data_IF_535391166315
#
_entry.id   IF_535391166315
#
_cell.length_a   1.000
_cell.length_b   1.000
_cell.length_c   1.000
_cell.angle_alpha   90.00
_cell.angle_beta   90.00
_cell.angle_gamma   90.00
#
_symmetry.space_group_name_H-M   'P 1'
#
loop_
_entity.id
_entity.type
_entity.pdbx_description
1 polymer ?
#
# COMPACT_ATOMS: atom_id res chain seq x y z
N UNK A 1 -43.85 35.81 -33.09
CA UNK A 1 -45.42 35.60 -31.66
C UNK A 1 -44.83 34.57 -31.51
N UNK A 2 -45.32 34.03 -29.87
CA UNK A 2 -44.73 33.11 -29.25
C UNK A 2 -45.61 31.66 -28.93
N UNK A 3 -45.40 30.62 -29.28
CA UNK A 3 -45.99 29.48 -28.11
C UNK A 3 -44.44 28.30 -27.79
N UNK A 4 -44.05 29.21 -26.56
CA UNK A 4 -43.33 27.95 -25.79
C UNK A 4 -43.80 26.52 -25.07
N UNK A 5 -42.91 25.54 -25.25
CA UNK A 5 -43.52 24.16 -24.37
C UNK A 5 -42.55 23.98 -23.86
N UNK A 6 -42.72 23.96 -22.80
CA UNK A 6 -41.77 23.35 -21.74
C UNK A 6 -41.09 21.88 -21.60
N UNK A 7 -39.93 21.57 -21.47
CA UNK A 7 -39.60 20.25 -20.78
C UNK A 7 -39.53 20.36 -19.15
N UNK A 8 -40.57 19.33 -18.98
CA UNK A 8 -40.78 18.70 -17.55
C UNK A 8 -39.15 18.27 -16.85
N UNK A 9 -38.52 19.82 -15.70
CA UNK A 9 -38.17 19.33 -14.69
C UNK A 9 -38.45 18.86 -13.40
N UNK A 10 -37.58 17.36 -13.31
CA UNK A 10 -38.02 16.54 -11.93
C UNK A 10 -37.79 17.32 -11.12
N UNK A 11 -38.40 17.69 -10.21
CA UNK A 11 -38.56 17.97 -9.20
C UNK A 11 -37.33 17.32 -7.73
N UNK A 12 -36.55 17.56 -7.19
CA UNK A 12 -35.73 17.32 -6.18
C UNK A 12 -36.44 17.90 -5.00
N UNK A 13 -36.79 16.61 -3.67
CA UNK A 13 -37.66 17.24 -2.84
C UNK A 13 -37.33 17.96 -2.13
N UNK A 14 -37.53 19.33 -2.11
CA UNK A 14 -36.96 20.32 -0.67
C UNK A 14 -37.33 19.47 0.30
N UNK A 15 -35.84 18.82 0.80
CA UNK A 15 -36.21 18.58 2.22
C UNK A 15 -36.37 19.48 3.86
N UNK A 16 -37.70 19.75 3.79
CA UNK A 16 -38.40 20.51 4.84
C UNK A 16 -37.36 20.37 6.10
N UNK A 17 -36.60 20.70 6.54
CA UNK A 17 -35.85 20.19 7.93
C UNK A 17 -37.06 20.76 8.99
N UNK A 18 -37.72 20.30 9.78
CA UNK A 18 -38.65 20.20 11.12
C UNK A 18 -38.03 20.09 11.99
N UNK A 19 -37.52 20.87 12.71
CA UNK A 19 -37.37 20.80 14.04
C UNK A 19 -38.04 20.88 14.99
N UNK A 20 -38.71 20.06 15.15
CA UNK A 20 -39.50 19.73 16.50
C UNK A 20 -38.57 19.34 17.81
N UNK A 21 -38.31 20.08 18.66
CA UNK A 21 -38.10 19.75 19.89
C UNK A 21 -39.33 19.39 21.18
N UNK A 22 -39.67 18.33 21.47
CA UNK A 22 -40.52 18.34 22.79
C UNK A 22 -40.39 19.27 23.47
N UNK A 23 -40.86 19.89 24.43
CA UNK A 23 -40.72 21.05 25.37
C UNK A 23 -40.01 20.20 26.52
N UNK A 24 -38.93 20.39 26.62
CA UNK A 24 -37.92 20.01 28.04
C UNK A 24 -38.28 20.82 29.14
N UNK A 25 -38.74 20.36 30.08
CA UNK A 25 -38.78 21.26 31.47
C UNK A 25 -37.49 21.70 32.11
N UNK A 26 -37.02 22.68 31.91
CA UNK A 26 -35.99 23.52 33.14
C UNK A 26 -36.34 22.91 34.38
N UNK A 27 -35.34 22.02 34.65
CA UNK A 27 -34.81 21.72 36.27
C UNK A 27 -35.33 23.13 37.04
N UNK A 28 -36.33 22.79 38.03
CA UNK A 28 -36.50 23.98 38.44
C UNK A 28 -35.49 24.61 39.59
N UNK A 29 -34.97 26.10 39.09
CA UNK A 29 -34.12 26.54 39.99
C UNK A 29 -35.02 27.28 41.22
N UNK A 30 -34.65 27.14 42.23
CA UNK A 30 -34.96 27.77 43.45
C UNK A 30 -34.96 29.19 43.34
N UNK A 31 -36.18 29.64 43.71
CA UNK A 31 -36.83 31.18 43.23
C UNK A 31 -35.78 31.76 44.96
N UNK A 32 -34.78 31.53 45.66
CA UNK A 32 -33.78 31.73 46.79
C UNK A 32 -32.76 31.34 46.73
N UNK A 33 -31.79 32.39 47.14
CA UNK A 33 -30.67 31.56 47.71
C UNK A 33 -30.41 31.04 48.60
N UNK A 34 -30.18 29.61 48.81
CA UNK A 34 -30.39 28.79 49.73
C UNK A 34 -28.97 29.60 50.95
N UNK A 35 -29.24 29.54 52.13
CA UNK A 35 -28.07 29.84 53.31
C UNK A 35 -26.68 29.13 53.33
N UNK A 36 -25.23 29.32 53.37
CA UNK A 36 -24.56 28.52 52.47
C UNK A 36 -23.91 27.23 53.70
N UNK A 37 -24.31 26.93 54.55
CA UNK A 37 -23.96 25.70 55.43
C UNK A 37 -24.87 24.55 55.07
N UNK A 38 -25.72 24.29 53.40
CA UNK A 38 -26.53 23.05 53.59
C UNK A 38 -25.65 22.97 51.99
N UNK A 39 -25.11 22.64 51.73
CA UNK A 39 -24.37 22.07 50.41
C UNK A 39 -23.86 20.66 50.95
N UNK A 40 -24.56 19.45 50.84
CA UNK A 40 -24.05 18.37 49.77
C UNK A 40 -23.40 18.38 49.08
N UNK A 41 -22.41 17.56 49.23
CA UNK A 41 -21.84 16.98 48.07
C UNK A 41 -22.48 16.97 46.56
N UNK A 42 -21.09 17.43 45.80
CA UNK A 42 -21.29 16.70 44.35
C UNK A 42 -21.29 17.28 43.16
N UNK A 43 -21.09 18.84 43.45
CA UNK A 43 -20.76 19.99 41.93
C UNK A 43 -19.62 20.67 42.57
N UNK A 44 -18.46 20.39 42.03
CA UNK A 44 -17.40 20.79 42.20
C UNK A 44 -17.30 22.39 41.44
N UNK A 45 -17.12 23.73 41.41
CA UNK A 45 -17.04 24.91 40.76
C UNK A 45 -16.45 24.15 39.11
N UNK A 46 -17.44 24.17 38.06
CA UNK A 46 -17.07 23.75 36.88
C UNK A 46 -15.15 24.00 36.65
N UNK A 47 -14.46 22.81 36.22
CA UNK A 47 -13.29 23.96 36.88
C UNK A 47 -13.17 24.06 35.07
N UNK A 48 -12.71 25.37 34.45
CA UNK A 48 -12.04 25.53 33.40
C UNK A 48 -12.14 24.24 32.44
N UNK A 49 -12.64 23.61 32.06
CA UNK A 49 -12.32 22.82 30.95
C UNK A 49 -11.30 23.41 29.69
N UNK A 50 -10.26 22.89 29.65
CA UNK A 50 -9.15 23.83 28.94
C UNK A 50 -9.66 23.28 27.45
N UNK A 51 -9.63 24.13 26.58
CA UNK A 51 -10.58 24.07 25.32
C UNK A 51 -10.03 22.77 24.58
N UNK A 52 -8.79 21.61 24.91
CA UNK A 52 -8.27 21.00 24.33
C UNK A 52 -8.97 20.15 24.76
N UNK A 53 -9.95 19.71 25.59
CA UNK A 53 -10.50 18.54 26.32
C UNK A 53 -12.17 19.23 25.73
N UNK A 54 -12.39 20.35 25.70
CA UNK A 54 -14.06 20.10 25.93
C UNK A 54 -14.53 19.46 24.76
N UNK A 55 -15.33 18.45 24.69
CA UNK A 55 -16.34 17.77 23.90
C UNK A 55 -17.22 18.71 23.18
N UNK A 56 -17.32 19.68 23.05
CA UNK A 56 -17.92 20.73 22.21
C UNK A 56 -17.24 21.48 21.00
N UNK A 57 -15.51 20.83 21.33
CA UNK A 57 -14.68 21.48 20.06
C UNK A 57 -14.21 20.23 19.06
N UNK A 58 -15.01 20.49 18.40
CA UNK A 58 -14.27 19.37 17.63
C UNK A 58 -12.97 19.73 16.56
N UNK A 59 -12.16 18.92 16.96
CA UNK A 59 -10.88 19.02 16.78
C UNK A 59 -10.07 17.85 15.43
N UNK A 60 -9.96 18.59 14.12
CA UNK A 60 -9.97 17.54 13.16
C UNK A 60 -10.34 18.27 11.90
N UNK A 61 -10.49 18.02 10.65
CA UNK A 61 -10.87 18.19 9.06
C UNK A 61 -12.79 17.45 9.22
N UNK A 62 -13.59 19.12 9.39
CA UNK A 62 -14.45 18.83 9.43
C UNK A 62 -15.44 18.24 8.04
N UNK A 63 -14.76 18.15 7.42
CA UNK A 63 -15.47 17.55 6.02
C UNK A 63 -15.80 16.05 5.97
N UNK A 64 -15.00 15.70 7.31
CA UNK A 64 -15.18 13.76 7.73
C UNK A 64 -16.62 13.96 8.84
N UNK A 65 -17.57 14.42 8.45
CA UNK A 65 -18.97 14.69 9.00
C UNK A 65 -18.61 12.88 9.55
N UNK A 66 -19.38 12.67 10.41
CA UNK A 66 -19.96 11.66 10.88
C UNK A 66 -20.94 11.02 10.22
N UNK A 67 -21.36 10.01 9.46
CA UNK A 67 -22.21 9.97 8.08
C UNK A 67 -23.26 9.85 9.68
N UNK A 68 -24.29 10.45 9.85
CA UNK A 68 -25.56 9.98 10.42
C UNK A 68 -25.84 8.82 10.23
N UNK A 69 -25.93 7.93 10.83
CA UNK A 69 -26.33 6.62 11.06
C UNK A 69 -27.72 6.20 10.89
N UNK A 70 -27.68 6.45 9.30
CA UNK A 70 -29.16 5.60 8.57
C UNK A 70 -29.15 4.90 9.66
N UNK A 71 -30.58 4.58 10.16
CA UNK A 71 -30.95 3.57 10.64
C UNK A 71 -30.64 2.16 10.27
N UNK A 72 -29.70 0.94 10.38
CA UNK A 72 -28.77 0.09 9.29
C UNK A 72 -28.81 -0.38 11.22
N UNK A 73 -29.31 -1.52 11.01
CA UNK A 73 -28.66 -2.13 12.37
C UNK A 73 -27.01 -3.26 12.40
N UNK A 74 -26.11 -2.48 13.39
CA UNK A 74 -25.59 -2.74 13.33
C UNK A 74 -24.83 -4.09 12.74
N UNK A 75 -23.97 -4.25 11.81
CA UNK A 75 -23.36 -5.39 11.55
C UNK A 75 -22.54 -6.29 12.23
N UNK A 76 -22.86 -7.90 12.41
CA UNK A 76 -22.23 -8.32 13.59
C UNK A 76 -21.15 -8.40 14.55
N UNK A 77 -20.39 -8.28 13.18
CA UNK A 77 -18.94 -7.43 13.27
C UNK A 77 -18.60 -6.10 14.59
N UNK A 78 -19.33 -5.24 14.02
CA UNK A 78 -19.99 -4.08 14.90
C UNK A 78 -19.77 -4.12 16.15
N UNK A 79 -20.53 -5.03 16.18
CA UNK A 79 -21.44 -5.42 18.04
C UNK A 79 -19.81 -6.30 18.52
N UNK A 80 -19.35 -7.07 18.03
CA UNK A 80 -18.40 -7.43 18.76
C UNK A 80 -17.60 -7.04 18.73
N UNK A 81 -16.92 -6.02 18.06
CA UNK A 81 -15.72 -4.54 18.19
C UNK A 81 -15.77 -3.80 19.73
N UNK A 82 -17.86 -3.57 19.94
CA UNK A 82 -18.06 -2.93 20.22
C UNK A 82 -17.95 -3.80 22.23
N UNK A 83 -18.29 -5.21 21.98
CA UNK A 83 -18.25 -5.61 23.09
C UNK A 83 -16.95 -6.36 23.90
N UNK A 84 -15.90 -5.89 23.02
CA UNK A 84 -14.43 -6.42 22.92
C UNK A 84 -13.67 -4.98 23.40
N UNK A 85 -13.89 -4.03 23.18
CA UNK A 85 -13.91 -2.32 23.47
C UNK A 85 -14.51 -2.74 25.02
N UNK A 86 -15.69 -2.90 25.44
CA UNK A 86 -16.63 -2.92 26.39
C UNK A 86 -15.55 -3.53 27.70
N UNK A 87 -15.45 -4.40 27.34
CA UNK A 87 -14.18 -5.95 27.86
C UNK A 87 -12.71 -5.02 28.17
N UNK A 88 -12.12 -4.60 27.24
CA UNK A 88 -11.01 -3.55 27.41
C UNK A 88 -11.01 -2.55 28.29
N UNK A 89 -11.99 -1.85 28.25
CA UNK A 89 -12.47 -1.37 29.06
C UNK A 89 -12.67 -1.18 30.58
N UNK A 90 -13.34 -1.96 30.70
CA UNK A 90 -13.97 -2.88 32.10
C UNK A 90 -12.32 -3.34 32.50
N UNK A 91 -11.72 -3.77 32.01
CA UNK A 91 -10.07 -4.43 32.59
C UNK A 91 -9.37 -3.35 32.84
N UNK A 92 -9.22 -2.58 32.04
CA UNK A 92 -8.34 -1.14 32.82
C UNK A 92 -9.14 -0.16 33.91
N UNK A 93 -10.17 -0.48 34.15
CA UNK A 93 -10.86 0.23 34.82
C UNK A 93 -10.33 -0.76 36.32
N UNK A 94 -10.66 -1.93 36.47
CA UNK A 94 -10.39 -2.96 37.28
C UNK A 94 -8.65 -2.95 37.58
N UNK A 95 -8.33 -2.78 36.79
CA UNK A 95 -6.34 -3.07 36.94
C UNK A 95 -6.08 -1.07 37.42
N UNK A 96 -7.11 0.08 37.14
CA UNK A 96 -6.55 0.98 37.95
C UNK A 96 -7.11 1.13 39.10
N UNK A 97 -8.09 0.56 39.74
CA UNK A 97 -8.47 -0.23 41.06
C UNK A 97 -7.17 -1.07 42.11
N UNK A 98 -6.81 -2.09 41.22
CA UNK A 98 -6.25 -2.38 42.03
C UNK A 98 -4.21 -1.91 41.95
N UNK A 99 -4.01 -0.60 41.30
CA UNK A 99 -3.25 0.40 41.36
C UNK A 99 -3.35 1.14 42.26
N UNK A 100 -4.47 1.74 42.30
CA UNK A 100 -4.51 2.68 43.54
C UNK A 100 -4.47 1.76 45.34
N UNK A 101 -3.61 2.59 46.32
CA UNK A 101 -3.17 2.34 47.41
C UNK A 101 -5.00 2.34 48.20
N UNK A 102 -5.50 1.30 48.58
CA UNK A 102 -6.79 1.38 49.05
C UNK A 102 -6.65 1.94 50.34
N UNK A 103 -7.04 2.71 50.82
CA UNK A 103 -7.56 3.18 52.45
C UNK A 103 -8.53 1.82 52.74
N UNK A 104 -8.32 1.75 54.16
CA UNK A 104 -8.93 0.25 54.44
C UNK A 104 -10.71 0.60 54.82
N UNK A 105 -11.29 -0.33 54.36
CA UNK A 105 -12.91 -0.04 54.40
C UNK A 105 -13.43 0.25 55.94
N UNK A 106 -14.23 1.50 56.19
CA UNK A 106 -15.16 1.56 57.16
C UNK A 106 -15.41 0.76 58.10
N UNK A 107 -15.37 0.70 59.47
CA UNK A 107 -15.62 -0.09 60.48
C UNK A 107 -17.13 -0.31 60.23
N UNK A 108 -18.06 -1.22 60.46
CA UNK A 108 -19.42 -1.47 60.28
C UNK A 108 -19.65 -0.34 61.52
N UNK A 109 -21.24 0.76 60.84
CA UNK A 109 -21.84 1.27 61.83
C UNK A 109 -21.14 2.92 61.71
N UNK A 110 -19.71 3.04 60.99
CA UNK A 110 -19.56 4.72 60.86
C UNK A 110 -18.95 4.66 59.55
N UNK A 111 -19.45 6.10 58.66
CA UNK A 111 -18.74 6.50 57.52
C UNK A 111 -17.34 7.09 57.56
N UNK A 112 -16.78 7.32 56.38
CA UNK A 112 -15.54 7.27 56.37
C UNK A 112 -15.84 9.06 55.70
N UNK A 113 -15.66 10.11 56.40
CA UNK A 113 -15.70 11.40 56.27
C UNK A 113 -14.16 11.68 55.53
N UNK A 114 -14.05 12.55 54.41
CA UNK A 114 -13.01 13.09 54.06
C UNK A 114 -12.66 14.48 54.79
N UNK A 115 -11.52 14.06 55.49
CA UNK A 115 -11.00 15.18 56.08
C UNK A 115 -9.90 15.85 54.85
N UNK A 116 -10.13 17.36 55.34
CA UNK A 116 -8.84 17.90 54.73
C UNK A 116 -7.80 17.91 55.10
N UNK A 117 -6.71 16.80 54.77
CA UNK A 117 -5.32 16.58 54.75
C UNK A 117 -4.31 17.03 53.95
N UNK A 118 -4.65 17.51 53.51
CA UNK A 118 -3.98 18.37 51.94
C UNK A 118 -3.32 19.25 52.79
N UNK A 119 -1.92 19.69 52.35
CA UNK A 119 -1.44 21.06 52.89
C UNK A 119 -2.06 22.30 52.69
N UNK A 120 -3.19 22.81 53.60
CA UNK A 120 -3.83 24.17 53.57
C UNK A 120 -2.51 25.16 54.27
N UNK A 121 -1.86 25.63 53.25
CA UNK A 121 -1.11 27.28 53.71
C UNK A 121 -1.92 28.49 53.26
N UNK A 122 -2.73 28.30 54.68
CA UNK A 122 -3.03 30.22 55.28
C UNK A 122 -2.15 31.68 54.60
N UNK A 123 -1.88 31.68 53.25
CA UNK A 123 -0.90 32.82 53.33
C UNK A 123 -1.03 34.32 53.96
N UNK A 124 -0.78 34.55 54.98
CA UNK A 124 -0.73 35.68 56.43
C UNK A 124 -0.54 36.40 55.53
N UNK A 125 -1.23 37.45 54.82
CA UNK A 125 -1.01 38.39 54.05
C UNK A 125 -0.49 39.92 54.88
N UNK A 126 -1.05 39.93 56.49
CA UNK A 126 -1.01 40.82 57.25
C UNK A 126 0.63 41.01 57.73
N UNK A 127 0.92 41.86 57.36
CA UNK A 127 2.51 42.22 58.04
C UNK A 127 2.02 42.81 59.57
N UNK A 128 2.85 42.27 60.90
CA UNK A 128 2.47 43.19 61.91
C UNK A 128 2.77 44.37 61.97
N UNK A 129 2.10 45.36 62.48
CA UNK A 129 2.58 46.66 62.56
C UNK A 129 3.51 46.66 64.07
N UNK A 130 5.27 46.56 63.22
CA UNK A 130 5.89 47.26 64.38
C UNK A 130 5.59 48.80 64.96
N UNK A 131 5.18 48.39 66.35
CA UNK A 131 4.90 50.01 66.93
C UNK A 131 6.36 50.24 67.36
N UNK A 132 7.20 50.92 67.25
CA UNK A 132 8.57 52.09 67.60
C UNK A 132 8.51 52.78 68.78
N UNK A 133 8.26 51.90 70.20
CA UNK A 133 7.86 52.66 71.18
C UNK A 133 9.61 53.41 71.35
N UNK A 134 9.58 54.98 71.26
CA UNK A 134 10.86 56.00 71.58
C UNK A 134 10.69 56.32 73.00
N UNK A 135 11.54 55.79 73.65
CA UNK A 135 11.22 56.62 75.15
C UNK A 135 12.69 57.48 75.12
N UNK A 136 12.14 58.91 75.70
CA UNK A 136 12.76 59.70 75.80
C UNK A 136 14.43 59.78 76.85
N UNK A 137 15.22 59.10 76.33
CA UNK A 137 16.67 59.12 77.60
C UNK A 137 17.66 60.56 77.38
N UNK A 138 17.43 61.14 78.59
CA UNK A 138 18.74 62.41 78.76
C UNK A 138 19.90 61.86 77.96
N UNK A 139 20.46 62.88 77.74
CA UNK A 139 21.89 62.51 77.44
C UNK A 139 23.13 62.30 78.26
N UNK A 140 23.63 61.15 78.22
CA UNK A 140 24.30 60.33 79.11
C UNK A 140 25.53 61.43 79.55
N UNK A 141 25.73 61.91 80.61
CA UNK A 141 26.78 62.69 80.99
C UNK A 141 28.14 61.51 81.77
N UNK A 142 28.87 61.28 81.36
CA UNK A 142 29.83 61.02 81.65
C UNK A 142 30.32 60.42 83.17
N UNK A 143 29.56 59.46 84.17
CA UNK A 143 30.20 59.51 85.51
C UNK A 143 31.33 58.98 85.91
N UNK A 144 32.13 59.58 86.33
CA UNK A 144 33.24 59.35 86.36
C UNK A 144 33.87 57.90 87.38
N UNK A 145 34.60 57.79 86.98
CA UNK A 145 34.34 55.80 87.66
C UNK A 145 34.71 56.24 88.91
N UNK A 146 33.83 55.10 89.85
CA UNK A 146 33.46 55.05 91.20
C UNK A 146 35.03 54.77 91.60
N UNK A 147 35.95 55.21 93.01
CA UNK A 147 37.12 54.96 93.13
C UNK A 147 36.53 53.53 93.66
N UNK A 148 38.19 52.14 93.25
CA UNK A 148 37.97 51.20 93.59
C UNK A 148 37.86 51.55 95.11
N UNK A 149 37.23 50.93 96.42
CA UNK A 149 37.04 50.00 97.15
C UNK A 149 38.47 49.07 97.62
N UNK A 150 39.58 49.44 98.21
CA UNK A 150 40.55 48.30 98.73
C UNK A 150 39.94 48.23 100.37
N UNK A 151 40.05 47.28 100.74
CA UNK A 151 39.98 46.90 102.26
C UNK A 151 41.33 46.83 102.77
N UNK A 152 41.71 47.56 103.44
CA UNK A 152 42.72 46.94 104.91
C UNK A 152 43.29 45.88 105.40
N UNK A 153 43.86 45.47 104.94
CA UNK A 153 44.36 44.02 104.92
C UNK A 153 44.63 43.25 106.69
N UNK A 154 43.75 42.63 106.98
CA UNK A 154 43.46 42.74 108.56
C UNK A 154 43.75 41.36 108.71
N UNK A 155 44.43 40.28 109.12
CA UNK A 155 44.74 38.94 109.60
C UNK A 155 45.97 38.47 109.34
N UNK A 156 46.48 37.16 110.00
CA UNK A 156 47.52 36.66 109.74
C UNK A 156 47.65 35.37 108.27
N UNK A 157 48.86 36.20 107.50
CA UNK A 157 48.55 35.11 106.12
C UNK A 157 49.42 33.39 106.58
N UNK A 158 48.71 32.64 106.65
CA UNK A 158 49.25 31.21 107.05
C UNK A 158 48.58 30.38 105.07
N UNK A 159 50.07 30.51 105.16
CA UNK A 159 49.96 29.88 103.48
C UNK A 159 50.01 27.91 104.13
N UNK A 160 48.90 27.58 103.65
CA UNK A 160 49.17 25.25 103.77
C UNK A 160 49.03 24.86 102.48
N UNK A 161 50.11 24.45 101.99
CA UNK A 161 50.63 23.86 101.21
C UNK A 161 50.31 22.48 101.47
N UNK A 162 49.57 21.65 100.48
CA UNK A 162 48.98 19.85 100.21
C UNK A 162 50.25 19.60 100.08
N UNK A 163 50.89 18.37 101.16
CA UNK A 163 51.94 17.98 100.80
C UNK A 163 51.51 16.48 100.11
N UNK A 164 51.13 17.03 98.73
CA UNK A 164 50.69 15.66 97.79
C UNK A 164 49.86 15.96 96.90
N UNK A 165 50.37 15.17 95.76
CA UNK A 165 49.59 15.75 94.11
C UNK A 165 48.08 14.94 94.38
N UNK A 166 46.93 15.49 94.53
CA UNK A 166 45.38 15.02 94.39
C UNK A 166 45.04 14.78 93.31
N UNK A 167 45.55 14.06 91.97
CA UNK A 167 45.04 13.65 90.84
C UNK A 167 45.00 12.65 90.87
N UNK A 168 43.51 12.18 90.66
CA UNK A 168 43.10 10.49 90.38
C UNK A 168 43.14 10.15 88.98
N UNK A 169 44.08 9.75 88.82
CA UNK A 169 44.07 9.04 87.41
C UNK A 169 42.62 8.06 86.95
N UNK A 170 42.07 7.96 87.49
CA UNK A 170 40.85 6.60 87.28
C UNK A 170 39.41 8.06 87.17
N UNK A 171 39.60 9.08 87.72
CA UNK A 171 38.87 9.65 87.06
C UNK A 171 39.03 11.06 86.38
N UNK A 172 39.88 11.59 85.90
CA UNK A 172 40.56 12.52 85.19
C UNK A 172 40.69 12.03 83.60
N UNK A 173 41.02 10.36 83.63
CA UNK A 173 40.71 9.58 82.27
C UNK A 173 39.96 9.44 81.93
N UNK A 174 38.73 9.48 82.28
CA UNK A 174 37.31 9.28 82.30
C UNK A 174 36.74 9.83 80.64
N UNK A 175 36.84 11.20 80.92
CA UNK A 175 36.64 11.78 79.47
C UNK A 175 37.43 11.78 78.34
N UNK A 176 38.60 11.56 78.48
CA UNK A 176 40.08 11.61 77.73
C UNK A 176 39.20 10.14 76.78
N UNK A 177 39.43 9.22 77.84
CA UNK A 177 38.76 7.59 76.58
C UNK A 177 37.59 7.46 76.00
N UNK A 178 36.61 8.56 77.43
CA UNK A 178 35.18 8.84 76.37
C UNK A 178 35.28 9.42 75.06
N UNK A 179 35.68 10.52 75.01
CA UNK A 179 35.98 10.75 73.57
C UNK A 179 36.87 10.24 72.39
N UNK A 180 37.73 9.30 73.02
CA UNK A 180 38.70 8.91 72.17
C UNK A 180 37.76 7.35 71.44
N UNK A 181 37.55 6.29 72.62
CA UNK A 181 36.25 5.42 72.33
C UNK A 181 35.12 6.53 71.08
N UNK A 182 34.27 7.28 71.57
CA UNK A 182 33.28 7.78 70.91
C UNK A 182 33.40 8.50 69.63
N UNK A 183 35.36 9.32 69.31
CA UNK A 183 35.30 9.65 68.17
C UNK A 183 35.93 7.91 67.07
N UNK A 184 36.54 7.38 68.02
CA UNK A 184 37.30 6.23 67.40
C UNK A 184 35.28 5.28 66.61
N UNK A 185 34.61 4.66 67.17
CA UNK A 185 33.37 4.19 66.70
C UNK A 185 32.92 5.20 65.93
N UNK A 186 32.28 5.96 65.97
CA UNK A 186 31.61 6.72 64.96
C UNK A 186 32.48 6.73 63.96
N UNK A 187 33.77 7.31 63.65
CA UNK A 187 34.18 7.16 62.26
C UNK A 187 34.15 5.96 61.91
N UNK A 188 34.86 4.56 62.37
CA UNK A 188 34.85 3.42 61.72
C UNK A 188 33.00 3.25 61.39
N UNK A 189 32.02 3.60 62.23
CA UNK A 189 30.65 3.35 61.78
C UNK A 189 30.44 4.62 60.26
N UNK A 190 31.03 5.77 60.00
CA UNK A 190 30.89 6.45 59.14
C UNK A 190 31.70 5.66 58.04
N UNK A 191 32.61 5.13 58.13
CA UNK A 191 33.40 4.50 57.31
C UNK A 191 33.08 3.29 56.62
N UNK A 192 32.65 2.48 57.22
CA UNK A 192 31.66 1.36 57.21
C UNK A 192 30.74 1.38 56.14
N UNK A 193 29.96 2.53 56.54
CA UNK A 193 28.08 3.23 55.81
C UNK A 193 28.75 3.62 54.64
N UNK A 194 30.33 4.29 54.46
CA UNK A 194 30.48 4.84 53.16
C UNK A 194 30.93 3.74 51.84
N UNK A 195 31.50 2.62 52.64
CA UNK A 195 31.91 1.76 51.93
C UNK A 195 30.93 0.59 51.44
N UNK A 196 29.93 0.72 52.33
CA UNK A 196 28.42 0.00 51.63
C UNK A 196 28.29 0.35 50.88
N UNK A 197 27.69 1.91 50.97
CA UNK A 197 27.10 2.86 49.95
C UNK A 197 27.85 2.60 48.44
N UNK A 198 29.29 2.43 48.22
CA UNK A 198 30.37 2.59 47.13
C UNK A 198 29.99 1.48 46.79
N UNK A 199 30.00 0.54 47.44
CA UNK A 199 29.68 -0.83 46.92
C UNK A 199 28.27 -1.27 46.33
N UNK A 200 27.19 -0.99 47.02
CA UNK A 200 25.84 -0.88 46.21
C UNK A 200 26.02 0.23 44.89
N UNK A 201 26.39 1.21 44.87
CA UNK A 201 26.53 1.71 43.71
C UNK A 201 27.48 1.32 42.52
N UNK A 202 28.57 0.86 42.78
CA UNK A 202 29.76 0.15 41.77
C UNK A 202 28.64 -1.06 41.34
N UNK A 203 27.81 -1.83 42.07
CA UNK A 203 26.86 -3.08 41.86
C UNK A 203 26.20 -2.52 40.99
N UNK A 204 24.97 -1.58 41.30
CA UNK A 204 24.36 -0.73 40.61
C UNK A 204 24.89 -0.57 38.99
N UNK A 205 26.21 0.18 39.11
CA UNK A 205 26.73 0.47 37.27
C UNK A 205 27.06 -0.72 36.95
N UNK A 206 27.23 -1.76 37.43
CA UNK A 206 27.85 -2.95 36.84
C UNK A 206 26.18 -3.99 36.07
N UNK A 207 25.44 -4.10 37.25
CA UNK A 207 23.88 -5.03 36.75
C UNK A 207 23.41 -3.65 35.21
N UNK A 208 23.87 -2.76 35.58
CA UNK A 208 23.00 -1.52 34.21
C UNK A 208 24.08 -1.76 33.19
N UNK A 209 25.47 -2.08 33.04
CA UNK A 209 26.15 -1.79 32.06
C UNK A 209 25.91 -3.10 31.58
N UNK A 210 25.76 -4.35 32.36
CA UNK A 210 25.56 -5.44 31.66
C UNK A 210 24.47 -5.63 31.03
N UNK A 211 23.22 -5.29 31.38
CA UNK A 211 21.91 -5.07 30.88
C UNK A 211 21.84 -4.00 29.82
N UNK A 212 22.69 -2.92 29.36
CA UNK A 212 22.61 -2.16 28.59
C UNK A 212 23.85 -2.94 27.26
N UNK A 213 24.88 -3.93 27.33
CA UNK A 213 25.31 -4.32 26.77
C UNK A 213 25.00 -5.46 26.03
N UNK A 214 24.00 -6.42 27.02
CA UNK A 214 22.89 -7.20 26.40
C UNK A 214 21.71 -6.84 25.32
N UNK A 215 21.37 -5.27 25.47
CA UNK A 215 20.50 -5.46 25.47
C UNK A 215 20.83 -4.35 23.65
N UNK A 216 22.37 -3.69 23.78
CA UNK A 216 22.55 -3.19 22.53
C UNK A 216 23.23 -4.87 21.61
N UNK A 217 23.83 -5.65 22.05
CA UNK A 217 23.71 -7.12 21.50
C UNK A 217 22.64 -7.77 20.85
N UNK A 218 21.48 -7.12 21.41
CA UNK A 218 19.87 -7.76 20.99
C UNK A 218 19.94 -6.90 19.58
N UNK A 219 20.14 -5.49 19.96
CA UNK A 219 19.19 -4.45 18.96
C UNK A 219 20.66 -5.30 17.72
N UNK A 220 21.62 -5.29 18.07
CA UNK A 220 22.33 -5.33 15.95
C UNK A 220 22.15 -6.39 15.81
N UNK A 221 21.80 -7.37 16.32
CA UNK A 221 21.35 -8.91 15.93
C UNK A 221 20.03 -8.90 15.30
N UNK A 222 19.15 -7.98 15.65
CA UNK A 222 18.00 -7.56 14.94
C UNK A 222 18.34 -6.80 14.05
N UNK A 223 18.76 -5.49 14.10
CA UNK A 223 19.19 -4.86 12.83
C UNK A 223 19.50 -5.31 11.62
N UNK A 224 20.42 -6.63 11.57
CA UNK A 224 21.19 -7.41 10.80
C UNK A 224 20.30 -8.32 10.11
N UNK A 225 19.45 -8.89 10.88
CA UNK A 225 17.89 -9.77 10.18
C UNK A 225 17.35 -9.16 9.46
N UNK A 226 16.93 -7.80 10.29
CA UNK A 226 16.22 -6.50 9.18
C UNK A 226 17.10 -6.27 8.03
N UNK A 227 18.12 -6.11 7.84
CA UNK A 227 19.07 -5.44 6.58
C UNK A 227 18.73 -6.90 5.89
N UNK A 228 19.30 -8.31 6.35
CA UNK A 228 18.72 -9.47 5.38
C UNK A 228 17.73 -9.15 4.88
N UNK A 229 16.66 -9.12 5.26
CA UNK A 229 14.62 -9.25 5.37
C UNK A 229 14.47 -8.11 4.35
N UNK A 230 14.99 -6.61 4.83
CA UNK A 230 15.11 -5.78 3.59
C UNK A 230 15.32 -6.06 2.18
N UNK A 231 16.89 -6.26 2.07
CA UNK A 231 17.20 -7.20 1.15
C UNK A 231 16.61 -7.91 0.06
N UNK A 232 16.06 -8.91 0.57
CA UNK A 232 15.25 -9.97 -0.13
C UNK A 232 13.98 -9.41 -0.36
N UNK A 233 13.38 -8.77 0.27
CA UNK A 233 12.44 -8.07 0.18
C UNK A 233 12.41 -7.27 -0.82
N UNK A 234 13.50 -6.26 -1.24
CA UNK A 234 14.10 -5.81 -2.35
C UNK A 234 13.88 -6.32 -3.61
N UNK A 235 14.86 -7.54 -3.42
CA UNK A 235 15.14 -8.48 -4.46
C UNK A 235 14.10 -8.80 -5.09
N UNK A 236 12.99 -9.32 -4.31
CA UNK A 236 11.69 -10.42 -5.07
C UNK A 236 10.66 -9.17 -5.51
N UNK A 237 11.06 -7.81 -5.09
CA UNK A 237 10.13 -6.52 -5.41
C UNK A 237 10.64 -6.24 -6.74
N UNK A 238 11.84 -6.29 -6.70
CA UNK A 238 12.46 -6.15 -8.21
C UNK A 238 12.18 -7.22 -9.44
N UNK A 239 12.18 -8.27 -8.70
CA UNK A 239 11.85 -9.82 -10.14
C UNK A 239 10.79 -9.06 -10.27
N UNK A 240 9.72 -9.28 -8.98
CA UNK A 240 8.37 -9.16 -9.53
C UNK A 240 7.97 -7.84 -10.64
N UNK A 241 8.82 -6.71 -10.35
CA UNK A 241 8.57 -5.57 -11.15
C UNK A 241 8.64 -6.06 -12.43
N UNK A 242 10.08 -6.64 -12.99
CA UNK A 242 10.60 -6.97 -14.04
C UNK A 242 9.53 -8.13 -14.89
N UNK A 243 8.76 -9.14 -14.21
CA UNK A 243 7.97 -9.89 -14.62
C UNK A 243 6.96 -8.97 -15.03
N UNK A 244 6.01 -8.40 -14.22
CA UNK A 244 5.13 -7.41 -14.76
C UNK A 244 5.24 -6.77 -15.67
N UNK A 245 6.56 -6.28 -15.61
CA UNK A 245 6.72 -5.28 -17.00
C UNK A 245 6.88 -5.85 -18.51
N UNK A 246 7.27 -7.20 -18.09
CA UNK A 246 7.22 -8.47 -19.46
C UNK A 246 6.07 -8.41 -19.73
N UNK A 247 5.46 -8.92 -18.89
CA UNK A 247 3.80 -9.39 -18.92
C UNK A 247 2.77 -8.81 -19.52
N UNK A 248 3.16 -7.05 -19.02
CA UNK A 248 2.58 -5.43 -20.11
C UNK A 248 3.09 -5.68 -21.67
N UNK A 249 4.13 -5.96 -21.90
CA UNK A 249 4.94 -5.74 -23.14
C UNK A 249 4.35 -6.68 -23.88
N UNK A 250 4.26 -7.98 -23.52
CA UNK A 250 3.84 -9.20 -24.22
C UNK A 250 2.18 -9.36 -24.18
N UNK A 251 1.36 -8.61 -23.06
CA UNK A 251 0.00 -8.13 -23.66
C UNK A 251 -0.21 -7.16 -24.40
N UNK A 252 0.48 -6.68 -24.55
CA UNK A 252 0.54 -5.29 -25.28
C UNK A 252 0.68 -5.83 -26.85
N UNK A 253 1.65 -6.68 -27.51
CA UNK A 253 2.22 -7.30 -28.47
C UNK A 253 0.58 -8.06 -28.99
N UNK A 254 0.32 -9.03 -28.13
CA UNK A 254 -0.67 -10.22 -28.23
C UNK A 254 -2.32 -9.27 -28.81
N UNK A 255 -2.22 -7.78 -27.94
CA UNK A 255 -3.24 -7.23 -28.38
C UNK A 255 -3.35 -6.51 -29.37
N UNK A 256 -1.99 -6.22 -29.73
CA UNK A 256 -1.64 -5.33 -30.98
C UNK A 256 -1.94 -6.41 -32.31
N UNK A 257 -1.33 -7.43 -32.05
CA UNK A 257 -1.23 -8.82 -33.58
C UNK A 257 -2.87 -8.98 -33.41
N UNK A 258 -3.58 -9.02 -32.50
CA UNK A 258 -5.14 -9.27 -32.00
C UNK A 258 -5.56 -8.53 -32.96
N UNK A 259 -5.33 -7.17 -33.01
CA UNK A 259 -6.21 -6.17 -33.26
C UNK A 259 -5.69 -6.20 -35.00
N UNK A 260 -4.63 -6.16 -35.45
CA UNK A 260 -3.73 -6.18 -36.79
C UNK A 260 -4.81 -7.78 -37.34
N UNK A 261 -5.03 -8.85 -37.50
CA UNK A 261 -5.53 -9.94 -37.59
C UNK A 261 -7.33 -9.76 -37.63
N UNK A 262 -7.80 -8.99 -36.78
CA UNK A 262 -8.93 -8.65 -36.95
C UNK A 262 -9.31 -7.49 -37.92
N UNK A 263 -8.81 -6.51 -37.85
CA UNK A 263 -8.51 -5.29 -39.10
C UNK A 263 -8.30 -5.54 -40.49
N UNK A 264 -7.26 -6.10 -40.48
CA UNK A 264 -6.56 -7.10 -42.00
C UNK A 264 -7.62 -7.86 -42.69
N UNK A 265 -8.54 -8.76 -41.62
CA UNK A 265 -9.64 -9.28 -42.07
C UNK A 265 -10.82 -8.88 -42.68
N UNK A 266 -11.33 -7.28 -42.31
CA UNK A 266 -12.02 -7.21 -42.75
C UNK A 266 -11.54 -6.07 -43.89
N UNK A 267 -10.79 -4.95 -43.97
CA UNK A 267 -9.94 -3.91 -45.08
C UNK A 267 -9.32 -4.88 -46.14
N UNK A 268 -9.04 -6.55 -45.96
CA UNK A 268 -8.41 -7.05 -46.87
C UNK A 268 -9.43 -7.24 -48.11
N UNK A 269 -10.78 -7.98 -47.66
CA UNK A 269 -12.08 -8.20 -48.72
C UNK A 269 -12.36 -7.18 -49.33
N UNK A 270 -12.67 -5.75 -48.04
CA UNK A 270 -12.61 -4.27 -48.62
C UNK A 270 -12.56 -4.00 -50.11
N UNK A 271 -10.91 -3.86 -49.55
CA UNK A 271 -9.97 -3.14 -51.51
C UNK A 271 -10.39 -4.26 -51.99
N UNK A 272 -10.31 -5.14 -51.82
CA UNK A 272 -10.19 -6.47 -52.61
C UNK A 272 -11.32 -6.15 -53.71
N UNK A 273 -12.96 -5.84 -52.92
CA UNK A 273 -14.27 -6.00 -53.98
C UNK A 273 -14.42 -4.18 -54.47
N UNK A 274 -13.30 -3.29 -53.86
CA UNK A 274 -13.62 -1.73 -54.25
C UNK A 274 -12.75 -1.90 -55.64
N UNK A 275 -11.85 -2.59 -55.84
CA UNK A 275 -10.94 -2.99 -56.82
C UNK A 275 -11.54 -4.02 -57.84
N UNK A 276 -12.15 -4.81 -57.64
CA UNK A 276 -12.79 -5.60 -58.39
C UNK A 276 -14.29 -4.86 -59.06
N UNK A 277 -14.54 -3.99 -58.46
CA UNK A 277 -15.80 -3.11 -59.07
C UNK A 277 -15.18 -2.13 -59.54
N UNK A 278 -14.04 -1.53 -59.42
CA UNK A 278 -13.23 -0.75 -60.43
C UNK A 278 -12.52 -1.28 -61.37
N UNK A 279 -13.16 -2.36 -61.51
CA UNK A 279 -12.64 -2.77 -62.65
C UNK A 279 -10.51 -3.29 -63.19
N UNK A 280 -10.55 -3.19 -62.20
CA UNK A 280 -8.82 -3.00 -61.60
C UNK A 280 -8.01 -4.45 -62.00
N UNK A 281 -9.25 -5.73 -61.54
CA UNK A 281 -8.69 -7.11 -61.58
C UNK A 281 -9.89 -6.98 -62.96
N UNK A 282 -9.33 -7.76 -63.88
CA UNK A 282 -9.46 -8.59 -65.35
C UNK A 282 -8.94 -9.80 -65.97
N UNK A 283 -9.49 -10.62 -66.49
CA UNK A 283 -8.89 -11.37 -67.59
C UNK A 283 -8.46 -11.18 -68.28
N UNK A 284 -7.00 -10.92 -68.66
CA UNK A 284 -6.18 -10.54 -69.76
C UNK A 284 -6.77 -11.14 -70.97
N UNK A 285 -7.44 -12.48 -71.02
CA UNK A 285 -7.56 -13.05 -72.28
C UNK A 285 -8.84 -12.14 -72.58
N UNK A 286 -9.88 -12.22 -71.86
CA UNK A 286 -10.91 -11.61 -72.06
C UNK A 286 -10.82 -10.02 -72.78
N UNK A 287 -10.05 -9.63 -72.04
CA UNK A 287 -9.70 -8.00 -72.35
C UNK A 287 -8.88 -7.86 -73.64
N UNK A 288 -8.60 -9.09 -74.02
CA UNK A 288 -7.49 -9.25 -75.45
C UNK A 288 -8.64 -9.62 -76.62
N UNK A 289 -9.32 -10.25 -76.65
CA UNK A 289 -10.69 -10.54 -77.14
C UNK A 289 -11.24 -9.40 -77.22
N UNK A 290 -11.87 -8.80 -76.00
CA UNK A 290 -12.51 -7.67 -76.51
C UNK A 290 -11.69 -6.57 -77.24
N UNK A 291 -10.65 -5.97 -76.92
CA UNK A 291 -10.10 -5.33 -77.73
C UNK A 291 -9.42 -5.43 -78.88
N UNK A 292 -8.72 -6.79 -78.81
CA UNK A 292 -8.17 -6.98 -80.35
C UNK A 292 -9.24 -8.13 -81.36
N UNK A 293 -9.27 -8.90 -80.53
CA UNK A 293 -10.32 -10.39 -81.48
C UNK A 293 -12.02 -9.65 -81.66
N UNK A 294 -12.32 -8.83 -81.02
CA UNK A 294 -13.90 -8.93 -82.07
C UNK A 294 -13.68 -7.21 -82.18
N UNK A 295 -13.13 -6.52 -82.44
CA UNK A 295 -12.44 -5.52 -83.75
C UNK A 295 -12.25 -6.38 -84.76
N UNK A 296 -11.03 -6.97 -84.70
CA UNK A 296 -10.70 -8.26 -85.59
C UNK A 296 -11.50 -8.59 -86.65
N UNK A 297 -12.59 -9.33 -85.92
CA UNK A 297 -13.83 -10.53 -86.01
C UNK A 297 -14.79 -9.42 -86.80
N UNK A 298 -14.80 -8.36 -86.62
CA UNK A 298 -15.78 -7.28 -87.15
C UNK A 298 -15.42 -6.82 -88.49
N UNK A 299 -14.35 -6.44 -88.02
CA UNK A 299 -13.65 -5.92 -89.44
C UNK A 299 -13.69 -7.36 -90.94
N UNK A 300 -13.07 -7.85 -90.40
CA UNK A 300 -13.03 -9.13 -91.56
C UNK A 300 -14.35 -9.98 -91.70
N UNK A 301 -15.66 -9.84 -90.70
CA UNK A 301 -16.86 -9.50 -91.04
C UNK A 301 -17.31 -8.96 -91.97
N UNK A 302 -17.31 -7.32 -91.82
CA UNK A 302 -17.67 -6.66 -92.88
C UNK A 302 -16.94 -6.61 -94.54
N UNK A 303 -15.26 -6.47 -94.25
CA UNK A 303 -14.91 -6.90 -95.56
C UNK A 303 -15.38 -8.67 -96.67
N UNK A 304 -15.80 -9.28 -95.83
CA UNK A 304 -16.45 -10.50 -96.58
C UNK A 304 -18.45 -10.16 -96.79
N UNK A 305 -18.72 -9.12 -96.35
CA UNK A 305 -20.19 -8.45 -96.58
C UNK A 305 -19.71 -7.24 -97.83
N UNK A 306 -18.72 -6.50 -97.70
CA UNK A 306 -18.21 -5.91 -98.50
C UNK A 306 -18.36 -7.02 -99.89
N UNK A 307 -18.01 -7.59 -99.88
CA UNK A 307 -17.13 -8.82 -101.11
C UNK A 307 -18.64 -9.18 -101.19
N UNK A 308 -19.53 -9.43 -100.54
CA UNK A 308 -20.70 -10.18 -101.23
C UNK A 308 -21.71 -8.85 -101.82
N UNK A 309 -21.87 -7.93 -101.12
CA UNK A 309 -22.16 -6.87 -101.57
C UNK A 309 -21.75 -6.14 -103.21
N UNK A 310 -20.45 -6.69 -103.82
CA UNK A 310 -19.97 -5.91 -104.62
C UNK A 310 -20.17 -6.69 -105.58
N UNK A 311 -20.00 -8.44 -105.05
CA UNK A 311 -20.37 -9.58 -105.66
C UNK A 311 -22.06 -9.48 -106.37
N UNK A 312 -22.86 -9.17 -105.48
CA UNK A 312 -23.86 -8.64 -105.63
C UNK A 312 -24.69 -7.52 -107.06
N UNK A 313 -23.39 -6.28 -106.86
CA UNK A 313 -23.66 -5.22 -107.50
C UNK A 313 -23.08 -5.86 -109.22
N UNK A 314 -22.01 -6.76 -108.97
CA UNK A 314 -20.83 -6.89 -110.68
C UNK A 314 -22.33 -7.88 -111.02
N UNK A 315 -23.15 -8.99 -110.45
CA UNK A 315 -24.42 -9.66 -110.84
C UNK A 315 -25.45 -8.87 -111.63
N UNK A 316 -25.98 -7.73 -110.79
CA UNK A 316 -26.85 -6.84 -110.75
C UNK A 316 -26.24 -6.09 -112.45
N UNK A 317 -25.08 -5.67 -112.32
CA UNK A 317 -24.34 -5.02 -113.60
C UNK A 317 -24.85 -5.89 -115.05
N UNK A 318 -24.41 -7.24 -114.97
CA UNK A 318 -23.79 -8.47 -115.66
C UNK A 318 -25.35 -8.90 -116.40
N UNK A 319 -26.48 -9.00 -115.29
CA UNK A 319 -27.88 -9.08 -115.55
C UNK A 319 -28.36 -8.16 -116.61
N UNK A 320 -28.02 -7.03 -115.89
CA UNK A 320 -28.29 -5.64 -117.19
C UNK A 320 -27.78 -5.67 -118.42
N UNK A 321 -26.36 -6.30 -117.98
CA UNK A 321 -25.78 -6.41 -119.60
C UNK A 321 -26.39 -7.08 -120.41
N UNK A 322 -26.60 -8.20 -119.72
CA UNK A 322 -27.22 -9.51 -120.72
C UNK A 322 -28.89 -9.17 -121.40
N UNK A 323 -29.17 -8.38 -120.10
CA UNK A 323 -30.70 -8.13 -120.76
C UNK A 323 -30.67 -6.84 -121.80
N UNK A 324 -29.60 -5.99 -121.95
CA UNK A 324 -29.54 -5.15 -123.16
C UNK A 324 -29.13 -5.96 -124.49
N UNK A 325 -28.37 -6.84 -124.02
CA UNK A 325 -27.66 -7.54 -124.97
C UNK A 325 -28.55 -8.63 -125.97
N UNK A 326 -29.56 -9.12 -125.30
CA UNK A 326 -30.81 -9.37 -125.49
C UNK A 326 -31.86 -8.69 -126.29
N UNK A 327 -32.23 -7.71 -125.40
CA UNK A 327 -32.34 -6.55 -126.38
C UNK A 327 -32.17 -6.26 -127.50
N UNK A 328 -30.74 -5.91 -128.07
CA UNK A 328 -30.34 -5.64 -129.38
C UNK A 328 -30.15 -6.61 -130.05
N UNK A 329 -30.11 -8.23 -129.54
CA UNK A 329 -30.40 -9.76 -130.33
C UNK A 329 -31.85 -9.42 -130.67
N UNK A 330 -32.94 -9.27 -129.81
CA UNK A 330 -34.24 -8.88 -130.98
C UNK A 330 -34.49 -8.37 -131.50
N UNK A 331 -33.67 -7.17 -131.71
CA UNK A 331 -33.61 -6.15 -132.83
C UNK A 331 -33.11 -6.49 -133.64
N UNK A 332 -32.40 -7.48 -133.95
CA UNK A 332 -31.21 -8.01 -135.36
C UNK A 332 -32.00 -9.67 -135.47
N UNK A 333 -32.42 -10.13 -136.48
CA UNK A 333 -32.72 -11.06 -136.91
C UNK A 333 -31.76 -12.47 -137.41
N UNK A 334 -32.14 -13.83 -137.79
CA UNK A 334 -31.28 -14.29 -137.59
C UNK A 334 -30.44 -15.38 -138.77
N UNK A 335 -29.53 -16.02 -138.99
CA UNK A 335 -29.69 -17.12 -140.10
C UNK A 335 -29.09 -18.64 -139.27
N UNK A 336 -29.42 -19.41 -140.16
CA UNK A 336 -29.70 -20.99 -140.04
C UNK A 336 -28.19 -21.47 -140.16
N UNK A 337 -28.31 -22.59 -139.82
CA UNK A 337 -27.72 -24.34 -140.41
C UNK A 337 -26.21 -24.65 -140.15
N UNK A 338 -26.40 -25.46 -139.36
CA UNK A 338 -25.45 -27.02 -138.94
C UNK A 338 -24.25 -27.01 -139.85
N UNK A 339 -23.72 -28.85 -139.59
CA UNK A 339 -23.42 -29.68 -138.52
C UNK A 339 -21.86 -30.07 -138.71
N UNK A 340 -21.49 -30.69 -137.55
CA UNK A 340 -20.54 -32.35 -137.99
C UNK A 340 -19.50 -32.79 -135.87
N UNK A 341 -20.41 -33.81 -136.11
CA UNK A 341 -19.91 -34.51 -134.59
C UNK A 341 -18.35 -35.30 -134.63
N UNK A 342 -17.32 -36.18 -134.29
CA UNK A 342 -17.83 -36.45 -132.94
C UNK A 342 -17.10 -37.20 -131.86
N UNK A 343 -17.60 -37.56 -130.74
CA UNK A 343 -16.80 -39.06 -129.43
C UNK A 343 -15.94 -38.62 -128.91
N UNK A 344 -15.99 -38.96 -127.38
CA UNK A 344 -15.61 -39.80 -126.58
C UNK A 344 -16.52 -39.74 -125.61
N UNK A 345 -16.70 -41.30 -124.89
CA UNK A 345 -17.67 -41.22 -123.47
C UNK A 345 -16.41 -42.35 -122.44
N UNK A 346 -16.67 -42.73 -121.73
CA UNK A 346 -17.16 -42.08 -120.38
C UNK A 346 -16.51 -42.28 -118.22
N UNK A 347 -17.14 -41.74 -118.03
CA UNK A 347 -17.00 -42.73 -116.46
C UNK A 347 -15.95 -41.89 -115.18
N UNK A 348 -16.18 -42.29 -114.07
CA UNK A 348 -17.36 -41.79 -113.50
C UNK A 348 -16.62 -41.31 -111.65
N UNK A 349 -17.41 -41.52 -110.47
CA UNK A 349 -17.22 -39.89 -109.41
C UNK A 349 -16.22 -40.68 -108.16
N UNK A 350 -16.31 -39.57 -107.01
CA UNK A 350 -15.80 -40.08 -106.07
C UNK A 350 -15.72 -38.93 -104.89
N UNK A 351 -16.50 -38.69 -103.73
CA UNK A 351 -16.71 -38.33 -102.80
C UNK A 351 -14.94 -38.18 -101.83
N UNK A 352 -15.17 -37.69 -100.68
CA UNK A 352 -14.09 -36.41 -99.86
C UNK A 352 -13.32 -37.37 -99.11
N UNK A 353 -12.40 -36.68 -98.48
CA UNK A 353 -11.76 -36.49 -97.38
C UNK A 353 -10.60 -35.83 -96.89
N UNK A 354 -10.39 -35.38 -95.46
CA UNK A 354 -10.17 -34.61 -94.54
C UNK A 354 -8.69 -34.00 -94.55
N UNK A 355 -8.21 -33.08 -93.34
CA UNK A 355 -7.39 -32.71 -93.43
C UNK A 355 -5.86 -32.69 -92.52
N UNK A 356 -4.56 -33.15 -92.51
CA UNK A 356 -3.04 -33.33 -92.18
C UNK A 356 -2.91 -32.83 -90.83
N UNK A 357 -2.37 -33.65 -90.04
CA UNK A 357 -1.49 -32.71 -88.92
C UNK A 357 -0.53 -32.70 -89.17
N UNK A 358 0.62 -31.90 -88.27
CA UNK A 358 1.69 -32.01 -88.65
C UNK A 358 2.49 -33.10 -87.46
N UNK A 359 2.77 -33.63 -86.97
CA UNK A 359 4.17 -34.50 -86.33
C UNK A 359 4.90 -33.47 -85.08
N UNK A 360 5.38 -34.37 -83.98
CA UNK A 360 5.84 -33.47 -82.66
C UNK A 360 7.96 -33.29 -82.54
N UNK A 361 7.84 -32.52 -81.57
CA UNK A 361 8.94 -33.26 -81.04
C UNK A 361 9.27 -32.95 -79.15
N UNK A 362 9.05 -33.93 -78.91
CA UNK A 362 10.24 -34.22 -77.73
C UNK A 362 9.96 -34.02 -76.05
N UNK A 363 10.29 -34.76 -75.29
CA UNK A 363 9.65 -34.34 -73.71
C UNK A 363 10.57 -33.41 -73.00
N UNK A 364 10.37 -32.48 -72.92
CA UNK A 364 11.56 -32.39 -71.03
C UNK A 364 10.61 -33.65 -69.51
N UNK A 365 12.14 -33.50 -69.26
CA UNK A 365 12.25 -34.38 -68.05
C UNK A 365 10.71 -33.68 -66.52
N UNK A 366 10.69 -34.69 -65.45
CA UNK A 366 9.86 -34.03 -64.87
C UNK A 366 11.47 -33.15 -63.65
N UNK A 367 10.60 -32.40 -62.74
CA UNK A 367 11.86 -31.87 -61.96
C UNK A 367 11.20 -32.18 -60.46
N UNK A 368 12.12 -32.27 -59.75
CA UNK A 368 12.20 -33.28 -58.63
C UNK A 368 11.68 -33.02 -57.53
N UNK A 369 11.16 -34.10 -56.80
CA UNK A 369 10.58 -33.65 -55.31
C UNK A 369 11.38 -32.95 -54.16
N UNK A 370 10.91 -31.80 -53.56
CA UNK A 370 11.89 -31.04 -52.78
C UNK A 370 11.79 -32.11 -51.48
N UNK A 371 12.68 -32.48 -50.70
CA UNK A 371 12.55 -33.50 -49.56
C UNK A 371 11.79 -32.54 -48.58
N UNK A 372 11.42 -33.31 -47.42
CA UNK A 372 11.34 -32.26 -46.25
C UNK A 372 12.38 -31.71 -45.31
N UNK A 373 12.05 -30.38 -45.10
CA UNK A 373 12.97 -29.95 -44.15
C UNK A 373 13.12 -30.50 -42.73
N UNK A 374 14.32 -30.92 -42.62
CA UNK A 374 14.64 -30.99 -41.18
C UNK A 374 14.31 -30.01 -40.06
N UNK A 375 13.74 -30.94 -38.78
CA UNK A 375 13.10 -30.34 -38.28
C UNK A 375 14.22 -29.97 -37.61
N UNK A 376 14.53 -28.23 -36.88
CA UNK A 376 15.24 -27.87 -35.82
C UNK A 376 15.51 -28.45 -34.52
N UNK A 377 16.48 -29.05 -34.27
CA UNK A 377 17.40 -29.23 -32.76
C UNK A 377 16.59 -28.09 -31.95
N UNK A 378 16.33 -28.72 -30.94
CA UNK A 378 16.08 -27.53 -29.67
C UNK A 378 17.62 -27.17 -29.60
N UNK A 379 17.77 -25.45 -28.87
CA UNK A 379 19.19 -24.92 -28.81
C UNK A 379 19.63 -25.55 -27.47
N UNK A 380 20.65 -25.75 -27.85
CA UNK A 380 21.50 -26.46 -26.32
C UNK A 380 21.51 -25.16 -25.49
N UNK A 381 21.52 -25.54 -24.07
CA UNK A 381 21.41 -24.59 -23.09
C UNK A 381 22.78 -23.57 -23.12
N UNK A 382 23.01 -22.97 -22.34
CA UNK A 382 24.15 -22.30 -22.40
C UNK A 382 24.55 -22.67 -21.13
N UNK A 383 25.85 -23.15 -20.90
CA UNK A 383 26.85 -23.56 -19.41
C UNK A 383 26.96 -22.17 -18.63
N UNK A 384 26.81 -22.34 -17.63
CA UNK A 384 26.96 -21.04 -16.88
C UNK A 384 28.89 -21.24 -16.94
N UNK A 385 29.61 -20.42 -17.09
CA UNK A 385 30.94 -20.05 -16.43
C UNK A 385 31.04 -19.27 -15.09
N UNK A 386 31.32 -20.09 -14.42
CA UNK A 386 31.63 -19.60 -12.96
C UNK A 386 33.31 -20.18 -12.79
N UNK A 387 34.10 -19.10 -13.26
CA UNK A 387 35.38 -18.77 -12.62
C UNK A 387 35.24 -19.31 -11.39
N UNK A 388 35.58 -19.98 -10.10
CA UNK A 388 36.42 -20.48 -8.71
C UNK A 388 37.50 -19.27 -8.88
N UNK A 389 37.54 -18.40 -7.20
CA UNK A 389 38.62 -18.39 -7.06
C UNK A 389 39.20 -18.63 -6.37
N UNK A 390 40.32 -19.53 -5.78
CA UNK A 390 40.89 -20.41 -5.05
C UNK A 390 41.27 -19.72 -3.58
N UNK A 391 40.07 -20.51 -2.49
CA UNK A 391 40.58 -20.41 -1.24
C UNK A 391 40.83 -21.29 -0.47
N UNK A 392 41.97 -21.67 0.21
CA UNK A 392 42.75 -22.60 1.03
C UNK A 392 41.72 -23.14 2.08
N UNK A 393 41.79 -24.87 1.97
CA UNK A 393 40.83 -25.43 2.65
C UNK A 393 41.67 -25.29 4.39
N UNK A 394 40.41 -25.41 5.09
CA UNK A 394 40.08 -26.67 6.67
C UNK A 394 39.10 -27.05 6.68
N UNK A 395 39.61 -28.32 6.94
CA UNK A 395 39.02 -29.29 7.09
C UNK A 395 38.05 -29.37 8.30
N UNK A 396 36.46 -29.66 8.69
CA UNK A 396 35.90 -30.62 9.79
C UNK A 396 34.88 -31.56 9.30
N UNK A 397 34.36 -32.48 9.37
CA UNK A 397 33.87 -33.25 9.43
C UNK A 397 32.86 -33.40 10.32
N UNK A 398 31.43 -33.18 10.31
CA UNK A 398 30.72 -34.78 10.47
C UNK A 398 29.00 -33.98 10.69
N UNK A 399 28.62 -34.27 9.14
CA UNK A 399 26.72 -34.53 9.58
C UNK A 399 26.47 -35.57 8.57
N UNK A 400 26.16 -37.03 9.07
CA UNK A 400 25.09 -37.45 7.42
C UNK A 400 23.74 -37.63 8.03
N UNK A 401 22.89 -37.84 7.33
CA UNK A 401 21.51 -37.49 7.30
C UNK A 401 20.48 -38.41 8.16
N UNK A 402 19.27 -38.32 8.40
CA UNK A 402 17.94 -39.17 8.06
C UNK A 402 16.86 -38.55 8.98
N UNK A 403 16.25 -38.45 7.84
CA UNK A 403 14.35 -38.36 7.70
C UNK A 403 13.65 -37.23 8.66
N UNK A 404 13.00 -36.76 7.68
CA UNK A 404 11.55 -36.18 7.63
C UNK A 404 10.39 -37.01 8.96
N UNK A 405 10.03 -36.27 9.40
CA UNK A 405 8.68 -36.82 10.11
C UNK A 405 7.66 -36.13 10.60
N UNK A 406 6.42 -36.25 9.95
CA UNK A 406 4.77 -35.58 9.69
C UNK A 406 4.53 -35.03 11.19
N UNK A 407 3.79 -34.07 11.10
CA UNK A 407 2.61 -33.54 12.21
C UNK A 407 1.51 -34.73 12.22
N UNK A 408 1.46 -34.22 13.46
CA UNK A 408 0.02 -35.07 14.05
C UNK A 408 -0.57 -33.88 15.26
N UNK A 409 -1.01 -32.89 15.59
CA UNK A 409 -1.70 -32.29 16.52
C UNK A 409 -2.28 -33.46 17.61
N UNK A 410 -1.82 -33.13 18.71
CA UNK A 410 -2.52 -33.55 20.12
C UNK A 410 -2.14 -32.27 20.63
N UNK A 411 -3.79 -31.75 21.75
CA UNK A 411 -3.59 -31.03 22.78
C UNK A 411 -3.01 -31.56 24.15
N UNK A 412 -2.58 -30.88 24.54
CA UNK A 412 -1.94 -31.46 26.42
C UNK A 412 -2.26 -30.49 26.89
N UNK A 413 -3.32 -30.63 27.68
CA UNK A 413 -3.63 -30.25 29.24
C UNK A 413 -2.91 -29.75 30.10
N UNK A 414 -2.83 -29.03 29.86
CA UNK A 414 -1.69 -28.29 31.81
C UNK A 414 -2.06 -28.56 32.86
N UNK A 415 -2.17 -29.61 33.47
CA UNK A 415 -2.29 -29.85 34.80
C UNK A 415 -1.89 -28.44 35.56
N UNK A 416 -2.10 -27.41 36.37
CA UNK A 416 -1.38 -26.89 37.30
C UNK A 416 -0.81 -27.43 38.73
N UNK A 417 -0.45 -28.14 38.83
CA UNK A 417 -0.10 -28.79 40.12
C UNK A 417 0.38 -27.61 41.38
N UNK A 418 -0.89 -27.33 41.97
CA UNK A 418 -0.50 -26.63 43.08
C UNK A 418 0.09 -26.99 44.89
N UNK A 419 1.31 -26.27 44.25
CA UNK A 419 1.89 -26.53 45.51
C UNK A 419 1.76 -25.38 46.77
N UNK A 420 0.42 -25.88 47.53
CA UNK A 420 0.24 -25.39 48.86
C UNK A 420 1.55 -25.76 50.41
N UNK A 421 2.56 -24.90 50.26
CA UNK A 421 3.61 -24.41 51.32
C UNK A 421 2.44 -24.54 52.11
N UNK A 422 2.66 -24.96 53.14
CA UNK A 422 2.09 -24.74 54.50
C UNK A 422 3.41 -24.31 56.07
N UNK A 423 3.56 -23.17 56.05
CA UNK A 423 4.05 -22.69 57.20
C UNK A 423 3.10 -23.05 58.51
N UNK A 424 3.88 -23.69 59.21
CA UNK A 424 3.86 -24.28 60.63
C UNK A 424 4.73 -23.38 61.49
N UNK A 425 3.79 -22.89 62.17
CA UNK A 425 4.80 -21.66 63.29
C UNK A 425 3.83 -22.38 64.09
N UNK A 426 5.29 -22.23 64.83
CA UNK A 426 6.13 -23.32 66.12
C UNK A 426 6.13 -22.05 67.27
N UNK A 427 5.48 -21.68 68.26
CA UNK A 427 5.64 -21.18 69.40
C UNK A 427 6.54 -21.79 69.95
N UNK A 428 7.83 -20.75 70.44
CA UNK A 428 8.48 -21.38 71.67
C UNK A 428 9.16 -20.09 72.08
#
# INVERSE_FOLDING_TARGET
MPRLRDPEVAAVPAVLYSYSSLPRTLPARPKYRPPPDAAESGKEPIPYTNLMYDPRVVRGNTYALEVIPVITPPTPFEIQRQKEAWKRALARKRAKEQMQPKTPEPVEGREHIQVQTELYLEEISDRIIEVDVECQTDAFLDRPPSPFFIPAKTGKDVATQLAGELFDFDIEVKPILEVLVGKTVEQALLEVMEEEELAQLWAHQRAYAELRNAELAEVQRLEEEDRRYREEKERRRRQHMQMLKKQKETAEKIAAQAFTKHYLADLIPSVFNNLREGGFFYDPIERDIETEFLPWLMTEVEEELEGKVLARVLLDSLVRTVVENRLEAFSCKPPSDQPQAPAEEPQPPEEPQPPEEPQPPEEPQPPEEPQPPEEPQPPEEPQPAYAEPQISGETDATDQPVTEREETDQHVTVQQSSHRMSFQLELG
#
